data_IF_702903459738
#
_entry.id   IF_702903459738
#
_cell.length_a   1.000
_cell.length_b   1.000
_cell.length_c   1.000
_cell.angle_alpha   90.00
_cell.angle_beta   90.00
_cell.angle_gamma   90.00
#
_symmetry.space_group_name_H-M   'P 1'
#
loop_
_entity.id
_entity.type
_entity.pdbx_description
1 polymer ?
#
# COMPACT_ATOMS: atom_id res chain seq x y z
N UNK A 1 9.94 -1.55 -15.45
CA UNK A 1 10.72 0.20 -15.32
C UNK A 1 9.98 -0.16 -13.67
N UNK A 2 10.56 0.78 -13.11
CA UNK A 2 10.59 1.01 -11.81
C UNK A 2 9.70 2.22 -11.70
N UNK A 3 8.79 2.37 -11.20
CA UNK A 3 7.58 3.48 -11.22
C UNK A 3 8.27 4.22 -9.16
N UNK A 4 8.63 5.70 -9.08
CA UNK A 4 8.97 6.10 -8.00
C UNK A 4 7.46 6.49 -7.26
N UNK A 5 6.98 5.91 -6.59
CA UNK A 5 5.71 5.95 -6.20
C UNK A 5 6.36 7.08 -4.79
N UNK A 6 6.49 7.00 -3.98
CA UNK A 6 7.02 8.13 -2.87
C UNK A 6 8.80 8.37 -2.80
N UNK A 7 8.67 9.96 -2.27
CA UNK A 7 10.41 10.25 -2.02
C UNK A 7 10.27 10.97 -1.05
N UNK A 8 10.73 10.90 0.00
CA UNK A 8 11.32 12.39 0.90
C UNK A 8 12.62 12.24 1.74
N UNK A 9 13.23 12.88 2.26
CA UNK A 9 14.04 12.89 3.34
C UNK A 9 14.84 11.75 3.93
N UNK A 10 14.19 11.02 3.75
CA UNK A 10 14.39 9.73 5.24
C UNK A 10 13.95 8.42 3.97
N UNK A 11 13.31 8.31 3.32
CA UNK A 11 12.68 6.72 2.79
C UNK A 11 12.22 7.20 0.92
N UNK A 12 12.58 6.33 0.48
CA UNK A 12 12.17 5.78 -0.84
C UNK A 12 11.13 4.86 -1.04
N UNK A 13 10.00 4.95 -2.02
CA UNK A 13 9.20 3.61 -1.90
C UNK A 13 9.55 3.67 -3.83
N UNK A 14 9.83 2.47 -4.07
CA UNK A 14 9.85 2.00 -5.53
C UNK A 14 8.59 1.02 -6.18
N UNK A 15 8.14 1.08 -6.89
CA UNK A 15 7.12 -0.14 -7.67
C UNK A 15 8.02 -1.00 -8.61
N UNK A 16 8.19 -1.77 -8.87
CA UNK A 16 8.29 -2.98 -9.97
C UNK A 16 7.58 -3.91 -9.94
N UNK A 17 6.79 -4.30 -11.20
CA UNK A 17 6.11 -5.18 -11.27
C UNK A 17 5.64 -6.33 -10.31
N UNK A 18 4.63 -4.98 -9.49
CA UNK A 18 3.66 -4.94 -8.70
C UNK A 18 4.05 -5.03 -7.05
N UNK A 19 5.74 -5.23 -6.92
CA UNK A 19 6.37 -5.18 -6.46
C UNK A 19 6.61 -4.28 -5.70
N UNK A 20 6.59 -3.57 -4.19
CA UNK A 20 7.07 -2.46 -3.53
C UNK A 20 8.62 -2.69 -2.72
N UNK A 21 8.89 -1.93 -3.03
CA UNK A 21 10.67 -1.49 -2.09
C UNK A 21 10.53 -0.49 -1.55
N UNK A 22 11.40 -0.30 -0.57
CA UNK A 22 11.91 0.47 0.15
C UNK A 22 13.05 0.41 0.50
N UNK A 23 13.96 1.94 0.33
CA UNK A 23 15.14 2.26 0.54
C UNK A 23 14.80 3.60 1.74
N UNK A 24 15.97 3.39 2.73
CA UNK A 24 16.07 4.42 3.65
C UNK A 24 17.53 5.12 3.07
N UNK A 25 17.13 6.80 3.54
CA UNK A 25 18.21 7.64 3.16
C UNK A 25 19.09 8.02 4.06
N UNK A 26 18.11 8.64 5.31
CA UNK A 26 18.39 9.62 6.33
C UNK A 26 17.98 8.45 7.82
N UNK A 27 18.44 8.62 9.12
CA UNK A 27 18.06 8.28 10.22
C UNK A 27 17.34 9.30 10.99
N UNK A 28 16.44 8.39 11.79
CA UNK A 28 15.49 9.27 12.42
C UNK A 28 13.95 9.32 12.07
N UNK A 29 13.61 8.14 10.56
CA UNK A 29 12.06 7.82 10.63
C UNK A 29 11.95 6.74 11.57
N UNK A 30 10.30 6.83 11.82
CA UNK A 30 9.88 6.14 12.80
C UNK A 30 8.87 5.01 11.78
N UNK A 31 8.23 4.01 12.16
CA UNK A 31 7.24 2.97 12.01
C UNK A 31 6.28 3.37 11.78
N UNK A 32 5.70 4.51 12.74
CA UNK A 32 4.34 5.30 13.05
C UNK A 32 4.27 6.39 11.63
N UNK A 33 5.36 7.08 11.66
CA UNK A 33 5.27 7.87 9.98
C UNK A 33 4.96 6.68 9.54
N UNK A 34 6.00 5.49 9.00
CA UNK A 34 5.65 4.74 7.60
C UNK A 34 4.20 4.25 7.84
N UNK A 35 3.51 4.33 9.12
CA UNK A 35 2.02 3.83 9.03
C UNK A 35 1.19 4.73 8.07
N UNK A 36 1.71 6.18 8.28
CA UNK A 36 0.68 7.36 7.95
C UNK A 36 0.36 7.02 6.57
N UNK A 37 2.08 6.90 5.57
CA UNK A 37 2.08 6.57 3.82
C UNK A 37 1.08 4.91 3.77
N UNK A 38 1.12 3.92 4.41
CA UNK A 38 0.37 2.79 4.17
C UNK A 38 -1.10 3.82 4.14
N UNK A 39 -1.86 4.20 5.15
CA UNK A 39 -2.93 4.95 5.14
C UNK A 39 -3.71 5.59 3.64
N UNK A 40 -2.38 6.36 3.24
CA UNK A 40 -2.48 6.97 2.24
C UNK A 40 -2.06 5.91 0.57
N UNK A 41 -1.52 5.03 1.13
CA UNK A 41 -1.49 4.49 -0.26
C UNK A 41 -2.38 2.50 0.54
N UNK A 42 -3.37 2.35 0.31
CA UNK A 42 -3.98 1.26 1.09
C UNK A 42 -3.93 0.26 -0.28
N UNK A 43 -3.61 0.53 -1.57
CA UNK A 43 -2.95 -0.72 -2.39
C UNK A 43 -1.75 -1.16 -2.01
N UNK A 44 -0.77 -0.91 -1.14
CA UNK A 44 0.33 -1.77 -0.80
C UNK A 44 -0.58 -2.72 0.09
N UNK A 45 0.27 -4.02 0.40
CA UNK A 45 -0.10 -4.90 1.30
C UNK A 45 1.10 -5.12 1.85
N UNK A 46 1.69 -4.89 2.89
CA UNK A 46 3.53 -5.60 3.67
C UNK A 46 3.10 -6.83 3.86
N UNK A 47 4.06 -7.44 2.83
CA UNK A 47 4.73 -8.86 2.87
C UNK A 47 5.52 -9.08 4.25
N UNK A 48 7.19 -8.34 3.94
CA UNK A 48 7.59 -8.34 5.05
C UNK A 48 7.65 -7.05 6.21
N UNK A 49 7.34 -7.16 7.24
CA UNK A 49 7.08 -6.52 7.97
C UNK A 49 8.69 -6.31 8.58
N UNK A 50 9.26 -7.37 8.74
CA UNK A 50 11.12 -7.26 9.19
C UNK A 50 12.16 -7.16 8.38
N UNK A 51 11.58 -6.64 6.86
CA UNK A 51 12.17 -5.95 6.21
C UNK A 51 12.38 -3.76 6.29
N UNK A 52 11.08 -4.54 6.17
CA UNK A 52 10.65 -2.92 6.73
C UNK A 52 11.24 -1.78 7.83
N UNK A 53 11.13 -2.90 8.82
CA UNK A 53 11.64 -2.31 10.58
C UNK A 53 12.90 -2.52 10.26
N UNK A 54 13.65 -3.23 9.47
CA UNK A 54 15.22 -3.25 9.37
C UNK A 54 15.46 -2.64 8.36
N UNK A 55 14.99 -2.11 7.44
CA UNK A 55 15.60 -1.00 6.30
C UNK A 55 15.42 0.61 6.92
N UNK A 56 14.48 0.53 8.23
CA UNK A 56 13.66 1.31 8.68
C UNK A 56 14.92 2.17 10.03
N UNK A 57 15.15 1.22 10.46
CA UNK A 57 16.42 1.38 11.47
C UNK A 57 17.33 1.17 11.60
N UNK A 58 18.16 0.93 10.11
CA UNK A 58 19.27 1.17 9.54
C UNK A 58 19.76 1.70 8.54
N UNK A 59 19.29 2.82 8.63
CA UNK A 59 19.72 3.68 7.46
C UNK A 59 20.62 4.19 7.82
N UNK A 60 21.77 4.38 6.34
CA UNK A 60 20.83 4.89 5.27
C UNK A 60 21.10 2.70 4.72
N UNK A 61 19.86 2.58 4.02
CA UNK A 61 19.54 1.25 3.54
C UNK A 61 19.13 0.64 2.80
N UNK A 62 18.98 -0.28 1.66
CA UNK A 62 18.02 -0.89 0.44
C UNK A 62 18.65 -0.54 -0.65
N UNK A 63 17.71 -0.67 -1.90
CA UNK A 63 16.26 -0.79 -1.84
C UNK A 63 16.27 -2.70 -1.42
N UNK A 64 14.95 -2.41 -0.52
CA UNK A 64 14.64 -3.96 -0.68
C UNK A 64 13.01 -4.09 -0.85
N UNK A 65 12.88 -5.77 -1.13
CA UNK A 65 11.66 -5.92 -1.38
C UNK A 65 10.36 -5.50 0.06
N UNK A 66 9.30 -5.27 0.11
CA UNK A 66 8.92 -5.32 1.85
C UNK A 66 7.19 -5.49 1.69
N UNK A 67 6.21 -5.52 0.46
CA UNK A 67 5.14 -5.74 0.11
C UNK A 67 4.78 -5.27 -1.54
N UNK A 68 3.62 -5.96 -1.73
CA UNK A 68 3.19 -6.05 -3.32
C UNK A 68 2.08 -5.44 -3.22
N UNK A 69 1.52 -5.19 -4.69
CA UNK A 69 0.12 -4.57 -4.90
C UNK A 69 -0.83 -5.57 -4.83
N UNK A 70 -2.08 -5.06 -3.98
CA UNK A 70 -3.28 -5.86 -4.11
C UNK A 70 -4.22 -4.79 -4.80
N UNK A 71 -5.07 -5.91 -5.34
CA UNK A 71 -6.56 -5.25 -5.88
C UNK A 71 -7.02 -4.10 -5.21
N UNK A 72 -7.38 -3.57 -5.47
CA UNK A 72 -8.00 -2.10 -4.93
C UNK A 72 -9.17 -2.90 -4.73
N UNK A 73 -10.62 -3.40 -5.01
CA UNK A 73 -11.95 -4.37 -5.02
C UNK A 73 -10.92 -5.37 -4.90
N UNK A 74 -11.34 -6.39 -3.91
CA UNK A 74 -11.45 -7.63 -3.72
C UNK A 74 -12.61 -8.26 -3.56
N UNK A 75 -13.17 -8.99 -3.82
CA UNK A 75 -14.16 -10.13 -3.88
C UNK A 75 -13.99 -11.36 -3.48
N UNK A 76 -14.77 -11.83 -2.44
CA UNK A 76 -14.41 -13.15 -1.77
C UNK A 76 -16.09 -14.28 -1.50
N UNK A 77 -16.56 -14.75 -1.84
CA UNK A 77 -17.34 -15.91 -1.89
C UNK A 77 -17.08 -16.90 -0.57
N UNK A 78 -17.78 -16.91 0.16
CA UNK A 78 -17.77 -17.86 1.39
C UNK A 78 -17.97 -19.50 0.84
N UNK A 79 -17.00 -20.45 1.99
CA UNK A 79 -17.14 -22.00 0.89
C UNK A 79 -18.40 -22.78 0.76
N UNK A 80 -19.44 -21.63 1.70
CA UNK A 80 -21.07 -22.33 1.49
C UNK A 80 -21.50 -21.19 0.60
N UNK A 81 -21.02 -21.25 -0.19
CA UNK A 81 -21.73 -20.01 -0.83
C UNK A 81 -22.65 -19.10 -0.59
N UNK A 82 -22.88 -19.00 0.66
CA UNK A 82 -24.22 -18.13 1.59
C UNK A 82 -23.65 -16.72 1.48
N UNK A 83 -22.95 -16.47 1.66
CA UNK A 83 -22.29 -14.98 1.79
C UNK A 83 -21.20 -14.49 1.08
N UNK A 84 -20.83 -13.00 0.77
CA UNK A 84 -20.32 -12.69 -0.61
C UNK A 84 -19.22 -11.54 0.19
N UNK A 85 -17.97 -11.14 0.25
CA UNK A 85 -17.41 -10.32 0.87
C UNK A 85 -16.58 -9.37 -0.06
N UNK A 86 -17.08 -7.92 0.43
CA UNK A 86 -16.27 -7.12 -0.55
C UNK A 86 -15.01 -6.05 0.08
N UNK A 87 -14.31 -6.21 -0.41
CA UNK A 87 -13.33 -5.56 0.53
C UNK A 87 -12.47 -4.25 -0.48
N UNK A 88 -12.47 -3.02 -0.16
CA UNK A 88 -11.93 -2.01 -0.91
C UNK A 88 -11.58 -1.45 -0.43
N UNK A 89 -9.89 -1.06 -0.91
CA UNK A 89 -8.72 -0.65 -0.14
C UNK A 89 -8.85 0.84 -1.14
N UNK A 90 -9.41 1.89 -0.17
CA UNK A 90 -9.25 3.11 -1.15
C UNK A 90 -9.13 4.24 -0.14
N UNK A 91 -8.66 5.60 0.14
CA UNK A 91 -8.11 6.80 0.64
C UNK A 91 -9.39 6.84 1.53
N UNK A 92 -9.02 7.68 2.63
CA UNK A 92 -10.67 8.27 2.87
C UNK A 92 -11.43 9.56 2.26
N UNK A 93 -10.78 10.28 1.73
CA UNK A 93 -11.18 10.89 0.86
C UNK A 93 -11.83 10.31 -0.99
N UNK A 94 -12.15 9.18 -0.62
CA UNK A 94 -12.60 8.98 -1.88
C UNK A 94 -13.53 8.06 -1.52
N UNK A 95 -13.49 7.87 -0.15
CA UNK A 95 -15.06 7.80 0.85
C UNK A 95 -16.17 9.08 0.66
N UNK A 96 -15.55 9.91 0.64
CA UNK A 96 -16.48 10.99 0.57
C UNK A 96 -17.74 11.46 -0.34
N UNK A 97 -18.42 12.14 0.22
CA UNK A 97 -19.61 12.07 -0.60
C UNK A 97 -19.97 12.38 -2.18
N UNK A 98 -18.73 13.05 -2.44
CA UNK A 98 -18.48 13.34 -4.19
C UNK A 98 -17.98 12.51 -4.80
N UNK A 99 -17.01 11.89 -4.30
CA UNK A 99 -16.23 10.86 -5.21
C UNK A 99 -16.96 9.55 -5.04
N UNK A 100 -18.13 9.47 -4.22
CA UNK A 100 -18.67 8.18 -4.09
C UNK A 100 -19.55 7.66 -5.45
N UNK A 101 -19.53 8.20 -6.56
CA UNK A 101 -20.27 8.14 -7.57
C UNK A 101 -19.04 7.36 -8.50
N UNK A 102 -17.90 7.71 -8.40
CA UNK A 102 -17.13 7.16 -9.28
C UNK A 102 -15.94 6.06 -8.72
N UNK A 103 -16.62 5.58 -7.66
CA UNK A 103 -16.21 4.19 -6.54
C UNK A 103 -16.92 3.82 -7.05
N UNK A 104 -18.20 3.94 -7.03
CA UNK A 104 -19.50 2.81 -7.89
C UNK A 104 -19.37 2.17 -8.53
N UNK A 105 -18.82 3.48 -9.66
CA UNK A 105 -18.70 2.64 -11.08
C UNK A 105 -17.77 1.80 -10.91
N UNK A 106 -16.63 2.02 -10.50
CA UNK A 106 -15.83 0.87 -10.40
C UNK A 106 -15.90 -0.29 -10.21
N UNK A 107 -16.36 -0.40 -9.29
CA UNK A 107 -17.19 -1.65 -8.51
C UNK A 107 -18.01 -2.56 -9.06
N UNK A 108 -18.64 -1.74 -10.25
CA UNK A 108 -19.67 -2.81 -11.16
C UNK A 108 -18.96 -2.94 -12.35
N UNK A 109 -17.78 -2.74 -12.63
CA UNK A 109 -16.96 -2.73 -13.86
C UNK A 109 -16.19 -4.37 -13.30
N UNK A 110 -15.77 -4.32 -11.67
CA UNK A 110 -14.90 -5.44 -11.27
C UNK A 110 -15.82 -6.88 -11.30
#
# INVERSE_FOLDING_TARGET
>A
MAFLLYKNDYIEILKENGVFYIKSTNRGYSLEMFNDILKAYPVIKVTSFMTLRNVINNAPRGPEPFGEERERVSLRISEDGLKAYMTIYVNHEELAPDNRINLVKEIFDA
#
